data_IF_195667966669
#
_entry.id   IF_195667966669
#
_cell.length_a   1.000
_cell.length_b   1.000
_cell.length_c   1.000
_cell.angle_alpha   90.00
_cell.angle_beta   90.00
_cell.angle_gamma   90.00
#
_symmetry.space_group_name_H-M   'P 1'
#
loop_
_entity.id
_entity.type
_entity.pdbx_description
1 polymer ?
#
# COMPACT_ATOMS: atom_id res chain seq x y z
N UNK A 1 -10.58 1.17 10.37
CA UNK A 1 -9.86 -0.17 11.65
C UNK A 1 -9.87 -0.88 11.00
N UNK A 2 -9.13 -1.57 11.72
CA UNK A 2 -9.74 -3.05 11.86
C UNK A 2 -9.38 -3.56 13.30
N UNK A 3 -10.41 -4.29 13.78
CA UNK A 3 -10.39 -4.50 15.58
C UNK A 3 -10.87 -5.94 15.49
N UNK A 4 -9.83 -6.60 16.56
CA UNK A 4 -10.11 -8.70 16.31
C UNK A 4 -10.61 -9.41 14.83
N UNK A 5 -9.71 -8.76 14.10
CA UNK A 5 -9.58 -9.75 12.77
C UNK A 5 -10.71 -8.75 11.90
N UNK A 6 -11.82 -7.91 12.08
CA UNK A 6 -12.98 -7.26 11.39
C UNK A 6 -12.73 -6.13 11.06
N UNK A 7 -12.64 -5.73 10.22
CA UNK A 7 -13.29 -4.35 9.34
C UNK A 7 -13.76 -3.49 10.39
N UNK A 8 -13.60 -2.29 10.48
CA UNK A 8 -14.16 -1.37 11.59
C UNK A 8 -14.80 -0.21 10.63
N UNK A 9 -14.95 1.08 10.96
CA UNK A 9 -15.44 1.96 10.98
C UNK A 9 -14.03 2.75 9.91
N UNK A 10 -14.71 3.55 8.62
CA UNK A 10 -13.94 3.67 8.05
C UNK A 10 -13.38 5.24 8.39
N UNK A 11 -12.05 5.49 7.61
CA UNK A 11 -11.13 6.71 8.73
C UNK A 11 -11.03 7.59 7.36
N UNK A 12 -10.33 8.69 8.17
CA UNK A 12 -10.35 10.08 6.67
C UNK A 12 -9.10 9.53 6.00
N UNK A 13 -9.56 10.74 5.19
CA UNK A 13 -7.88 10.43 4.41
C UNK A 13 -6.57 10.80 5.03
N UNK A 14 -5.89 9.92 5.24
CA UNK A 14 -4.38 9.90 5.91
C UNK A 14 -2.99 9.75 4.91
N UNK A 15 -1.82 10.08 5.12
CA UNK A 15 -0.69 10.07 5.12
C UNK A 15 0.04 8.90 5.76
N UNK A 16 0.59 7.76 4.54
CA UNK A 16 2.13 6.92 5.05
C UNK A 16 2.87 7.74 4.78
N UNK A 17 4.01 7.35 5.78
CA UNK A 17 5.48 7.67 5.54
C UNK A 17 6.46 6.75 5.99
N UNK A 18 7.64 6.50 5.82
CA UNK A 18 8.54 5.56 5.52
C UNK A 18 9.63 5.24 5.04
N UNK A 19 10.75 4.24 5.31
CA UNK A 19 11.88 3.97 3.99
C UNK A 19 11.11 2.41 3.72
N UNK A 20 11.12 2.94 2.31
CA UNK A 20 10.67 1.60 1.54
C UNK A 20 11.64 0.23 1.90
N UNK A 21 13.01 0.28 2.28
CA UNK A 21 13.69 -0.85 2.91
C UNK A 21 13.29 -1.52 4.49
N UNK A 22 13.17 -1.05 4.76
CA UNK A 22 12.16 -1.02 6.52
C UNK A 22 10.97 -1.33 6.05
N UNK A 23 10.14 -0.80 5.40
CA UNK A 23 8.29 -0.97 4.96
C UNK A 23 8.72 -2.11 4.60
N UNK A 24 9.42 -3.16 3.45
CA UNK A 24 9.15 -3.90 2.87
C UNK A 24 9.99 -5.41 3.85
N UNK A 25 10.44 -5.34 4.60
CA UNK A 25 10.91 -5.80 5.99
C UNK A 25 9.88 -6.01 7.01
N UNK A 26 9.29 -5.47 7.19
CA UNK A 26 7.93 -5.21 8.05
C UNK A 26 6.78 -6.22 7.45
N UNK A 27 6.71 -6.78 5.72
CA UNK A 27 6.11 -7.65 4.88
C UNK A 27 6.17 -8.71 5.80
N UNK A 28 5.14 -9.69 6.47
CA UNK A 28 4.81 -10.71 7.16
C UNK A 28 3.65 -11.87 6.99
N UNK A 29 2.74 -11.34 5.54
CA UNK A 29 1.77 -11.70 5.34
C UNK A 29 1.13 -11.32 3.50
N UNK A 30 1.26 -12.20 2.47
CA UNK A 30 1.13 -12.02 1.12
C UNK A 30 -0.59 -12.60 0.83
N UNK A 31 -1.17 -12.06 -0.03
CA UNK A 31 -2.55 -12.74 -0.27
C UNK A 31 -2.15 -13.33 -1.91
N UNK A 32 -3.26 -14.20 -1.79
CA UNK A 32 -3.23 -15.07 -3.45
C UNK A 32 -3.54 -14.86 -4.57
N UNK A 33 -4.40 -13.48 -4.46
CA UNK A 33 -5.14 -12.23 -5.21
C UNK A 33 -4.47 -11.25 -5.74
N UNK A 34 -3.95 -11.62 -6.57
CA UNK A 34 -2.58 -10.84 -7.28
C UNK A 34 -3.28 -10.09 -8.56
N UNK A 35 -3.30 -8.88 -8.89
CA UNK A 35 -4.13 -7.84 -9.56
C UNK A 35 -3.15 -6.90 -10.34
N UNK A 36 -3.50 -6.45 -11.14
CA UNK A 36 -2.89 -5.29 -11.64
C UNK A 36 -3.68 -4.27 -12.11
N UNK A 37 -4.04 -2.93 -11.94
CA UNK A 37 -4.22 -1.69 -12.64
C UNK A 37 -3.45 -0.24 -13.50
N UNK A 38 -3.87 0.09 -14.55
CA UNK A 38 -3.62 0.89 -15.52
C UNK A 38 -3.89 2.02 -14.39
N UNK A 39 -2.52 2.97 -14.64
CA UNK A 39 -2.14 4.51 -14.02
C UNK A 39 -1.23 4.89 -14.78
N UNK A 40 -0.80 6.11 -14.61
CA UNK A 40 0.40 6.98 -14.55
C UNK A 40 1.04 7.17 -13.42
N UNK A 41 2.47 7.42 -13.97
CA UNK A 41 3.42 7.63 -13.59
C UNK A 41 4.32 9.37 -13.64
N UNK A 42 4.65 9.94 -12.93
CA UNK A 42 5.42 11.38 -13.39
C UNK A 42 6.92 11.10 -12.84
N UNK A 43 8.25 11.71 -13.19
CA UNK A 43 9.49 11.64 -13.70
C UNK A 43 9.64 13.27 -14.54
N UNK A 44 10.39 14.11 -13.82
CA UNK A 44 10.74 15.41 -14.07
C UNK A 44 10.04 16.12 -15.21
N UNK A 45 8.97 16.29 -15.03
CA UNK A 45 7.48 16.83 -15.97
C UNK A 45 6.94 16.08 -16.88
N UNK A 46 7.29 15.04 -17.25
CA UNK A 46 7.05 13.99 -17.89
C UNK A 46 6.10 12.75 -17.25
N UNK A 47 4.80 12.52 -17.69
CA UNK A 47 3.85 11.90 -17.44
C UNK A 47 3.89 10.96 -18.69
N UNK A 48 4.02 9.38 -18.10
CA UNK A 48 3.51 8.23 -19.10
C UNK A 48 2.58 7.47 -17.94
N UNK A 49 2.23 6.53 -19.24
CA UNK A 49 1.16 5.24 -19.13
C UNK A 49 2.14 4.11 -18.26
N UNK A 50 1.62 3.76 -17.21
CA UNK A 50 1.86 2.69 -16.52
C UNK A 50 1.21 1.56 -15.91
N UNK A 51 1.40 0.60 -15.31
CA UNK A 51 0.33 -0.15 -13.97
C UNK A 51 1.16 -0.54 -12.88
N UNK A 52 0.17 -0.50 -11.85
CA UNK A 52 0.66 -0.77 -10.86
C UNK A 52 -0.05 -1.72 -9.76
N UNK A 53 0.13 -2.35 -9.22
CA UNK A 53 -0.60 -3.75 -8.36
C UNK A 53 0.36 -4.73 -7.85
N UNK A 54 -0.64 -5.42 -7.13
CA UNK A 54 0.42 -6.63 -6.35
C UNK A 54 -1.06 -7.42 -5.75
N UNK A 55 -0.43 -9.01 -4.88
CA UNK A 55 -1.31 -9.36 -4.08
C UNK A 55 -2.06 -8.23 -2.77
N UNK A 56 -2.93 -8.45 -1.45
CA UNK A 56 -2.97 -7.86 -0.63
C UNK A 56 -1.20 -8.21 0.38
N UNK A 57 -1.08 -7.34 1.06
CA UNK A 57 -0.06 -7.49 1.38
C UNK A 57 -0.22 -6.81 2.99
N UNK A 58 0.31 -7.74 4.48
CA UNK A 58 0.25 -7.23 5.92
C UNK A 58 1.61 -6.68 5.90
N UNK A 59 1.43 -5.09 6.50
CA UNK A 59 2.45 -4.90 6.86
C UNK A 59 2.79 -4.58 8.56
N UNK A 60 3.51 -5.22 9.54
CA UNK A 60 3.11 -5.05 10.88
C UNK A 60 3.55 -3.65 11.47
N UNK A 61 4.20 -2.65 10.72
CA UNK A 61 4.80 -1.35 11.17
C UNK A 61 4.61 -0.70 10.27
N UNK A 62 3.73 0.60 10.13
CA UNK A 62 3.93 2.09 9.26
C UNK A 62 3.56 3.01 10.13
N UNK A 63 4.18 4.18 10.13
CA UNK A 63 3.67 5.17 10.65
C UNK A 63 2.55 5.82 9.91
N UNK A 64 1.56 6.36 10.33
CA UNK A 64 0.14 7.02 9.85
C UNK A 64 0.06 7.85 10.80
N UNK A 65 -0.02 9.00 9.50
CA UNK A 65 -0.51 10.46 9.89
C UNK A 65 -1.43 11.58 9.05
#
# INVERSE_FOLDING_TARGET
MIHKGVLGDPIRDLSITGTIIDTLKEVDAVGNDFHLKPGFCGKNGQTMHVSDGGPHIRVRSMKVG
#
